data_IF_437211186042
#
_entry.id   IF_437211186042
#
_cell.length_a   1.000
_cell.length_b   1.000
_cell.length_c   1.000
_cell.angle_alpha   90.00
_cell.angle_beta   90.00
_cell.angle_gamma   90.00
#
_symmetry.space_group_name_H-M   'P 1'
#
loop_
_entity.id
_entity.type
_entity.pdbx_description
1 polymer ?
#
# COMPACT_ATOMS: atom_id res chain seq x y z
N UNK A 1 4.09 21.36 -3.46
CA UNK A 1 4.04 22.42 -2.38
C UNK A 1 3.13 22.58 -2.23
N UNK A 2 2.16 22.72 -3.47
CA UNK A 2 0.53 23.14 -3.75
C UNK A 2 -0.20 22.67 -2.33
N UNK A 3 0.04 21.20 -2.16
CA UNK A 3 -0.97 20.18 -1.08
C UNK A 3 -0.27 20.27 0.16
N UNK A 4 1.04 20.56 0.35
CA UNK A 4 1.42 21.05 1.69
C UNK A 4 0.78 22.28 2.35
N UNK A 5 0.26 23.01 1.23
CA UNK A 5 -0.35 24.60 1.92
C UNK A 5 -1.44 24.57 1.95
N UNK A 6 -2.37 23.60 1.21
CA UNK A 6 -3.45 23.00 1.70
C UNK A 6 -3.66 22.00 2.76
N UNK A 7 -2.82 21.56 3.43
CA UNK A 7 -2.87 20.98 4.40
C UNK A 7 -2.68 21.76 5.61
N UNK A 8 -1.94 22.56 5.56
CA UNK A 8 -1.40 23.42 6.52
C UNK A 8 -2.76 24.83 7.02
N UNK A 9 -3.44 25.37 5.69
CA UNK A 9 -4.95 25.75 5.81
C UNK A 9 -5.88 25.03 6.09
N UNK A 10 -6.14 23.86 6.33
CA UNK A 10 -7.39 23.00 6.79
C UNK A 10 -7.21 22.72 8.13
N UNK A 11 -5.54 22.50 8.53
CA UNK A 11 -5.24 22.27 9.78
C UNK A 11 -5.26 23.59 10.93
N UNK A 12 -5.30 24.75 10.47
CA UNK A 12 -4.80 26.25 10.77
C UNK A 12 -3.89 26.37 11.66
N UNK A 13 -3.81 27.32 12.81
CA UNK A 13 -3.05 27.05 13.53
C UNK A 13 -2.28 26.08 14.14
N UNK A 14 -3.28 24.85 14.44
CA UNK A 14 -2.49 23.32 15.03
C UNK A 14 -1.47 23.01 14.05
N UNK A 15 -1.66 23.01 12.79
CA UNK A 15 -0.74 22.37 11.57
C UNK A 15 0.48 23.33 11.44
N UNK A 16 0.35 24.44 11.72
CA UNK A 16 1.64 25.46 11.27
C UNK A 16 2.99 25.12 11.60
N UNK A 17 3.22 24.52 12.48
CA UNK A 17 4.86 24.09 13.44
C UNK A 17 5.02 22.59 12.90
N UNK A 18 4.05 21.76 12.65
CA UNK A 18 3.98 20.18 12.35
C UNK A 18 4.18 19.96 10.91
N UNK A 19 3.06 20.79 10.53
CA UNK A 19 2.99 20.57 8.66
C UNK A 19 4.36 21.37 7.87
N UNK A 20 5.24 20.93 7.93
CA UNK A 20 6.38 21.37 6.84
C UNK A 20 6.59 20.90 5.41
N UNK A 21 7.20 21.32 4.68
CA UNK A 21 7.33 20.61 3.30
C UNK A 21 8.15 19.92 3.57
N UNK A 22 9.43 19.64 4.39
CA UNK A 22 9.96 18.31 4.88
C UNK A 22 9.14 17.36 5.54
N UNK A 23 8.61 17.86 6.49
CA UNK A 23 7.45 16.69 7.14
C UNK A 23 6.85 16.26 5.88
N UNK A 24 6.20 16.70 5.02
CA UNK A 24 5.10 16.69 4.10
C UNK A 24 5.82 15.47 3.16
N UNK A 25 7.04 16.16 2.55
CA UNK A 25 7.12 14.68 1.99
C UNK A 25 8.28 13.70 2.41
N UNK A 26 8.63 13.57 3.73
CA UNK A 26 8.53 12.43 4.43
C UNK A 26 7.43 11.39 4.85
N UNK A 27 5.77 12.57 4.91
CA UNK A 27 5.16 11.72 4.88
C UNK A 27 4.85 10.29 3.71
N UNK A 28 4.61 11.96 2.38
CA UNK A 28 4.21 11.40 1.19
C UNK A 28 4.59 9.84 0.67
N UNK A 29 6.23 10.40 1.07
CA UNK A 29 7.51 9.29 0.58
C UNK A 29 7.06 7.81 0.99
N UNK A 30 7.01 8.09 3.05
CA UNK A 30 6.43 7.06 3.40
C UNK A 30 5.14 6.04 3.32
N UNK A 31 3.89 7.09 2.52
CA UNK A 31 2.87 6.48 2.35
C UNK A 31 3.09 6.26 1.23
N UNK A 32 3.75 6.03 0.53
CA UNK A 32 4.00 5.28 -1.26
C UNK A 32 4.74 4.44 -1.26
N UNK A 33 5.82 3.90 -0.13
CA UNK A 33 6.36 3.02 0.28
C UNK A 33 5.59 1.54 0.73
N UNK A 34 5.12 1.78 1.66
CA UNK A 34 4.17 1.51 2.67
C UNK A 34 2.66 1.14 2.69
N UNK A 35 1.78 1.91 1.74
CA UNK A 35 0.18 1.42 1.37
C UNK A 35 -0.05 0.19 0.47
N UNK A 36 -1.17 -0.20 0.51
CA UNK A 36 -1.39 -1.53 0.22
C UNK A 36 -2.92 -0.54 -0.87
N UNK A 37 -2.68 -1.34 -2.26
CA UNK A 37 -4.32 -0.51 -2.87
C UNK A 37 -4.77 -2.00 -2.33
N UNK A 38 -6.07 -0.62 -2.02
CA UNK A 38 -7.17 -1.96 -1.73
C UNK A 38 -8.37 -1.16 -2.47
N UNK A 39 -9.30 -2.24 -2.80
CA UNK A 39 -10.46 -1.96 -3.91
C UNK A 39 -11.69 -2.48 -3.07
N UNK A 40 -13.01 -1.48 -2.83
CA UNK A 40 -14.14 -1.63 -1.92
C UNK A 40 -15.15 -2.07 -2.83
N UNK A 41 -16.04 -2.72 -2.84
CA UNK A 41 -17.28 -3.00 -3.56
C UNK A 41 -17.82 -1.91 -3.15
N UNK A 42 -18.53 -0.95 -3.86
CA UNK A 42 -19.06 0.52 -3.43
C UNK A 42 -20.78 -0.48 -3.80
N UNK A 43 -21.52 -0.74 -2.40
CA UNK A 43 -23.12 -0.88 -2.43
C UNK A 43 -23.67 0.37 -3.27
N UNK A 44 -24.67 0.41 -4.37
CA UNK A 44 -25.52 1.59 -4.68
C UNK A 44 -26.79 1.89 -3.49
N UNK A 45 -26.58 0.89 -2.59
CA UNK A 45 -27.72 1.20 -1.76
C UNK A 45 -26.88 1.99 -0.51
N UNK A 46 -25.60 1.67 -0.22
CA UNK A 46 -24.53 3.03 0.66
C UNK A 46 -25.02 4.43 0.43
N UNK A 47 -25.62 4.73 0.71
CA UNK A 47 -26.31 6.28 1.01
C UNK A 47 -25.46 6.91 1.74
N UNK A 48 -23.46 7.12 1.13
CA UNK A 48 -23.24 8.10 2.18
C UNK A 48 -23.17 9.68 1.67
N UNK A 49 -23.96 10.18 2.59
CA UNK A 49 -24.34 11.24 2.45
C UNK A 49 -23.36 12.39 2.62
N UNK A 50 -22.34 12.10 2.18
CA UNK A 50 -20.85 13.56 1.95
C UNK A 50 -20.51 13.12 0.55
N UNK A 51 -20.84 13.69 -0.17
CA UNK A 51 -20.98 14.25 -1.48
C UNK A 51 -18.90 14.28 -1.78
N UNK A 52 -18.87 14.80 -0.96
CA UNK A 52 -17.03 14.88 -0.85
C UNK A 52 -16.18 13.43 -1.23
N UNK A 53 -16.52 12.19 -0.80
CA UNK A 53 -16.73 11.11 -0.32
C UNK A 53 -16.86 10.49 -1.75
N UNK A 54 -17.50 10.72 -2.42
CA UNK A 54 -18.02 10.43 -3.88
C UNK A 54 -16.80 10.81 -4.70
N UNK A 55 -17.11 12.22 -4.93
CA UNK A 55 -15.84 13.12 -5.40
C UNK A 55 -14.14 12.32 -5.65
N UNK A 56 -14.06 12.23 -4.43
CA UNK A 56 -12.42 11.54 -3.98
C UNK A 56 -12.34 9.84 -4.63
N UNK A 57 -13.24 9.45 -4.75
CA UNK A 57 -13.63 8.16 -5.04
C UNK A 57 -13.21 7.91 -6.69
N UNK A 58 -13.64 9.22 -7.38
CA UNK A 58 -13.18 9.16 -8.69
C UNK A 58 -14.87 8.49 -9.44
N UNK A 59 -14.86 8.94 -10.91
CA UNK A 59 -16.08 8.82 -11.61
C UNK A 59 -15.86 7.29 -12.33
N UNK A 60 -14.61 6.81 -11.96
CA UNK A 60 -14.53 5.24 -11.94
C UNK A 60 -15.09 4.18 -11.45
N UNK A 61 -15.19 4.42 -10.42
CA UNK A 61 -15.98 4.06 -9.06
C UNK A 61 -17.66 3.85 -9.52
N UNK A 62 -17.69 4.71 -9.26
CA UNK A 62 -19.53 5.04 -9.86
C UNK A 62 -19.66 3.92 -11.31
N UNK A 63 -19.07 3.88 -12.02
CA UNK A 63 -19.62 2.85 -13.19
C UNK A 63 -18.84 1.35 -12.88
N UNK A 64 -17.86 1.35 -12.07
CA UNK A 64 -17.58 -0.32 -11.98
C UNK A 64 -17.92 -0.73 -10.69
N UNK A 65 -18.79 -0.47 -9.98
CA UNK A 65 -19.19 -0.55 -8.92
C UNK A 65 -18.24 -0.97 -7.74
N UNK A 66 -16.87 -0.18 -7.71
CA UNK A 66 -15.58 -0.28 -6.99
C UNK A 66 -15.55 0.67 -6.66
N UNK A 67 -14.72 1.14 -5.26
CA UNK A 67 -13.73 2.20 -4.63
C UNK A 67 -12.40 1.74 -5.01
N UNK A 68 -11.51 2.03 -5.44
CA UNK A 68 -10.06 1.96 -5.02
C UNK A 68 -9.47 3.03 -4.08
N UNK A 69 -8.42 2.74 -3.06
CA UNK A 69 -7.96 3.40 -2.52
C UNK A 69 -6.56 2.71 -2.19
N UNK A 70 -5.62 3.76 -1.06
CA UNK A 70 -4.53 3.13 -0.69
C UNK A 70 -4.37 3.18 1.20
N UNK A 71 -4.42 1.70 1.39
CA UNK A 71 -4.44 1.57 3.28
C UNK A 71 -2.97 1.74 3.55
N UNK A 72 -2.76 2.14 4.43
CA UNK A 72 -1.44 1.39 5.54
C UNK A 72 -1.69 0.56 6.58
N UNK A 73 -1.93 -0.50 7.24
CA UNK A 73 -1.56 -1.23 7.75
C UNK A 73 -0.56 -1.36 8.90
N UNK A 74 -1.09 -0.93 10.21
CA UNK A 74 0.08 -0.90 11.15
C UNK A 74 1.14 -2.15 11.28
N UNK A 75 1.11 -3.47 11.32
CA UNK A 75 1.68 -4.56 11.15
C UNK A 75 2.03 -5.00 9.55
N UNK A 76 1.10 -5.04 8.63
CA UNK A 76 1.39 -5.74 7.18
C UNK A 76 2.31 -4.63 6.72
N UNK A 77 2.33 -3.55 6.94
CA UNK A 77 3.39 -2.32 6.41
C UNK A 77 4.80 -2.61 6.68
N UNK A 78 4.83 -3.35 7.46
CA UNK A 78 6.18 -3.74 8.41
C UNK A 78 6.73 -4.77 7.36
N UNK A 79 6.16 -5.60 7.09
CA UNK A 79 6.45 -6.99 6.58
C UNK A 79 7.92 -6.61 4.89
N UNK A 80 8.72 -7.28 5.34
CA UNK A 80 9.78 -7.07 3.80
C UNK A 80 8.94 -8.08 3.02
N UNK A 81 10.20 -7.89 2.01
CA UNK A 81 9.94 -8.42 0.22
C UNK A 81 10.95 -9.26 0.17
N UNK A 82 10.24 -10.71 -0.01
CA UNK A 82 10.87 -12.22 -1.11
C UNK A 82 10.10 -12.37 -2.01
N UNK A 83 10.61 -12.55 -3.14
CA UNK A 83 10.15 -13.02 -4.45
C UNK A 83 9.99 -14.73 -4.14
N UNK A 84 10.15 -15.53 -3.00
CA UNK A 84 9.85 -16.33 -2.42
C UNK A 84 9.19 -16.05 -1.13
N UNK A 85 8.09 -15.66 -1.02
CA UNK A 85 7.62 -15.49 0.24
C UNK A 85 6.95 -16.21 1.21
N UNK A 86 7.21 -16.22 1.90
CA UNK A 86 6.40 -17.15 3.10
C UNK A 86 5.27 -16.52 3.75
N UNK A 87 4.21 -15.48 3.41
CA UNK A 87 3.45 -14.95 3.48
C UNK A 87 2.43 -14.68 2.78
N UNK A 88 1.21 -14.82 2.07
CA UNK A 88 0.30 -13.92 1.54
C UNK A 88 -0.74 -12.89 2.05
N UNK A 89 -1.14 -11.73 1.37
CA UNK A 89 -1.77 -11.06 1.50
C UNK A 89 -3.17 -11.11 1.15
N UNK A 90 -4.57 -11.31 1.79
CA UNK A 90 -5.92 -11.52 1.34
C UNK A 90 -6.78 -10.71 1.85
N UNK A 91 -7.83 -10.39 1.31
CA UNK A 91 -9.11 -9.52 1.76
C UNK A 91 -9.99 -10.43 1.37
N UNK A 92 -10.94 -10.70 2.71
CA UNK A 92 -11.64 -11.62 2.29
C UNK A 92 -13.07 -11.34 2.32
N UNK A 93 -13.38 -10.36 2.93
CA UNK A 93 -14.89 -9.55 3.17
C UNK A 93 -15.16 -8.37 2.43
N UNK A 94 -14.49 -8.17 1.20
CA UNK A 94 -14.90 -7.29 0.01
C UNK A 94 -14.66 -6.19 0.71
N UNK A 95 -14.22 -6.21 1.88
CA UNK A 95 -14.01 -4.65 2.61
C UNK A 95 -12.59 -4.11 2.70
N UNK A 96 -11.86 -3.13 3.74
CA UNK A 96 -10.70 -2.56 4.23
C UNK A 96 -9.82 -3.62 4.42
N UNK A 97 -10.39 -4.76 5.39
CA UNK A 97 -9.60 -5.79 6.23
C UNK A 97 -8.47 -6.35 5.37
N UNK A 98 -7.27 -6.49 5.93
CA UNK A 98 -5.83 -7.24 5.48
C UNK A 98 -5.92 -8.57 6.28
N UNK A 99 -6.17 -9.78 5.67
CA UNK A 99 -5.91 -10.95 6.34
C UNK A 99 -3.93 -11.35 5.76
N UNK A 100 -2.87 -11.97 6.76
CA UNK A 100 -2.42 -12.49 6.54
C UNK A 100 -1.92 -13.78 6.61
N UNK A 101 -1.63 -14.62 5.65
CA UNK A 101 -1.95 -15.76 5.60
C UNK A 101 -0.47 -16.98 5.40
N UNK A 102 -0.28 -17.94 6.36
CA UNK A 102 1.27 -18.51 6.28
C UNK A 102 1.00 -19.37 4.50
N UNK A 103 1.62 -18.92 3.92
CA UNK A 103 1.91 -20.35 2.70
C UNK A 103 2.76 -21.42 3.00
N UNK A 104 3.50 -21.55 4.45
CA UNK A 104 3.79 -23.00 4.74
C UNK A 104 4.49 -22.95 6.37
N UNK A 105 4.33 -23.89 6.61
CA UNK A 105 5.04 -23.65 8.07
C UNK A 105 6.18 -22.42 8.38
N UNK A 106 6.32 -21.90 9.10
CA UNK A 106 7.22 -20.79 9.50
C UNK A 106 7.62 -21.31 11.30
N UNK A 107 8.82 -21.08 11.34
CA UNK A 107 9.95 -21.08 12.29
C UNK A 107 9.44 -20.28 13.48
N UNK A 108 10.01 -20.61 14.55
CA UNK A 108 9.95 -19.29 15.36
C UNK A 108 10.97 -18.82 15.16
N UNK A 109 10.81 -16.70 14.85
CA UNK A 109 12.24 -16.32 15.03
C UNK A 109 12.28 -16.14 13.20
N UNK A 110 11.55 -16.85 12.99
CA UNK A 110 11.41 -16.66 11.05
C UNK A 110 10.99 -15.31 10.79
N UNK A 111 11.62 -14.85 9.75
CA UNK A 111 10.92 -13.32 9.36
C UNK A 111 9.88 -13.48 8.36
N UNK A 112 8.51 -12.88 8.63
CA UNK A 112 7.18 -12.84 7.33
C UNK A 112 7.49 -12.04 6.51
N UNK A 113 7.47 -12.70 5.13
CA UNK A 113 7.94 -11.83 3.95
C UNK A 113 6.57 -12.04 3.33
N UNK A 114 6.42 -10.58 2.51
CA UNK A 114 5.34 -10.91 1.37
C UNK A 114 5.80 -10.45 -0.04
N UNK A 115 5.35 -10.78 -1.36
CA UNK A 115 5.74 -9.89 -2.27
C UNK A 115 5.03 -8.82 -2.54
N UNK A 116 6.20 -7.45 -3.03
CA UNK A 116 5.71 -6.35 -3.67
C UNK A 116 5.61 -6.25 -4.83
N UNK A 117 5.65 -7.28 -5.84
CA UNK A 117 5.73 -7.36 -7.05
C UNK A 117 4.87 -8.78 -7.41
N UNK A 118 4.50 -8.64 -8.83
CA UNK A 118 4.22 -9.82 -9.55
C UNK A 118 5.34 -10.92 -9.32
N UNK A 119 5.23 -12.13 -8.72
CA UNK A 119 6.33 -13.20 -8.56
C UNK A 119 6.10 -14.10 -9.67
N UNK A 120 5.71 -13.80 -10.32
CA UNK A 120 5.50 -14.51 -11.86
C UNK A 120 6.09 -14.09 -12.95
N UNK A 121 6.52 -12.53 -13.06
CA UNK A 121 7.53 -11.89 -13.90
C UNK A 121 8.97 -12.84 -13.98
N UNK A 122 9.42 -12.10 -14.53
CA UNK A 122 10.82 -12.61 -14.66
C UNK A 122 11.73 -12.24 -13.70
N UNK A 123 12.80 -12.93 -13.42
CA UNK A 123 13.85 -12.16 -12.22
C UNK A 123 14.41 -10.72 -12.76
N UNK A 124 15.01 -10.19 -13.48
CA UNK A 124 15.30 -9.11 -14.00
C UNK A 124 14.33 -7.78 -13.95
N UNK A 125 12.93 -8.52 -14.17
CA UNK A 125 11.78 -7.24 -14.36
C UNK A 125 11.84 -6.86 -13.11
N UNK A 126 11.08 -8.48 -12.07
CA UNK A 126 10.84 -8.00 -10.91
C UNK A 126 12.39 -6.99 -9.99
N UNK A 127 13.32 -7.13 -10.42
CA UNK A 127 14.58 -6.47 -9.47
C UNK A 127 14.50 -4.76 -9.98
N UNK A 128 14.47 -5.12 -11.25
CA UNK A 128 14.29 -3.56 -11.76
C UNK A 128 12.87 -2.68 -10.98
N UNK A 129 11.37 -3.30 -11.01
CA UNK A 129 10.64 -3.21 -10.36
C UNK A 129 10.87 -2.46 -9.09
N UNK A 130 11.52 -3.67 -8.06
CA UNK A 130 11.90 -3.15 -6.87
C UNK A 130 13.02 -2.04 -6.44
N UNK A 131 14.15 -1.59 -7.48
CA UNK A 131 15.01 -0.76 -7.36
C UNK A 131 13.70 0.54 -7.50
N UNK A 132 13.42 0.48 -8.10
CA UNK A 132 12.14 1.89 -9.15
C UNK A 132 11.92 2.32 -8.37
N UNK A 133 10.66 0.98 -7.73
CA UNK A 133 9.83 1.52 -7.14
C UNK A 133 9.58 1.87 -5.12
N UNK A 134 10.74 0.46 -4.71
CA UNK A 134 11.12 0.53 -3.61
C UNK A 134 12.74 0.80 -3.37
N UNK A 135 13.48 0.82 -3.97
CA UNK A 135 14.53 1.94 -3.87
C UNK A 135 15.84 0.34 -3.50
N UNK A 136 15.61 -0.92 -3.60
CA UNK A 136 16.24 -1.80 -2.94
C UNK A 136 16.82 -2.97 -4.23
N UNK A 137 17.93 -3.86 -3.75
CA UNK A 137 17.69 -4.72 -4.87
C UNK A 137 17.54 -5.70 -4.12
N UNK A 138 16.77 -6.72 -4.65
CA UNK A 138 16.08 -8.21 -4.07
C UNK A 138 17.77 -9.19 -3.86
N UNK A 139 17.57 -9.70 -2.91
CA UNK A 139 19.14 -10.79 -2.72
C UNK A 139 18.02 -11.86 -2.08
N UNK A 140 17.23 -12.36 -2.08
CA UNK A 140 16.55 -13.71 -1.63
C UNK A 140 16.62 -14.55 -2.51
N UNK A 141 16.32 -15.73 -1.76
CA UNK A 141 17.05 -16.97 -2.37
C UNK A 141 16.83 -17.56 -4.04
N UNK A 142 15.56 -16.90 -4.52
CA UNK A 142 14.70 -17.27 -5.82
C UNK A 142 15.83 -16.50 -6.35
N UNK A 143 16.34 -15.25 -6.19
CA UNK A 143 16.77 -14.01 -6.98
C UNK A 143 18.41 -14.42 -6.76
N UNK A 144 18.88 -14.91 -5.64
CA UNK A 144 20.03 -15.52 -5.88
C UNK A 144 20.35 -16.48 -6.63
N UNK A 145 19.21 -17.85 -6.65
CA UNK A 145 19.59 -18.90 -7.68
C UNK A 145 19.52 -18.57 -9.34
N UNK A 146 19.18 -16.94 -9.74
CA UNK A 146 18.98 -16.53 -11.05
C UNK A 146 17.68 -17.08 -11.82
N UNK A 147 17.07 -17.32 -10.53
CA UNK A 147 15.28 -17.53 -11.32
C UNK A 147 14.63 -16.50 -11.13
#
# INVERSE_FOLDING_TARGET
>A
LEECDVLRRAFGDAGKDIITPAWYAGITSRLHLNSFRVEIPVDAAASTTDFKDVLSAGLDAITQGTASGSAVYKYVSLLNHSCAPNCHTHWENGDSSLTIRALREIAPGEELTITYVDADSPRDARRARLANSYAFDCACSRCAAGE
#
